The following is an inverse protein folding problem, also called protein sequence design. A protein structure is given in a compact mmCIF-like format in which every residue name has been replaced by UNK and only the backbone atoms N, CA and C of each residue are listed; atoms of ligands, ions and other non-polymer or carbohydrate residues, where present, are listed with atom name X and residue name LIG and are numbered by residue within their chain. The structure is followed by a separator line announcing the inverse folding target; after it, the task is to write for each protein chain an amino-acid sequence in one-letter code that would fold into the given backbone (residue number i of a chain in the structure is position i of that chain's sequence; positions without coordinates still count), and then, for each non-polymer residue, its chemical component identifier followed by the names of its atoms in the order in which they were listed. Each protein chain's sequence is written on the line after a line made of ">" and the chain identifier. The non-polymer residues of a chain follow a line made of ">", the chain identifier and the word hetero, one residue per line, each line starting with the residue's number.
data_IF_737386078384
#
_entry.id   IF_737386078384
#
_cell.length_a   1.000
_cell.length_b   1.000
_cell.length_c   1.000
_cell.angle_alpha   90.00
_cell.angle_beta   90.00
_cell.angle_gamma   90.00
#
_symmetry.space_group_name_H-M   'P 1'
#
loop_
_entity.id
_entity.type
_entity.pdbx_description
1 polymer ?
#
# COMPACT_ATOMS: atom_id res chain seq x y z
N UNK A 1 5.16 21.39 10.51
CA UNK A 1 5.73 22.02 9.21
C UNK A 1 5.52 21.75 7.94
N UNK A 2 5.06 21.90 7.12
CA UNK A 2 4.93 21.44 5.48
C UNK A 2 5.67 20.67 5.02
N UNK A 3 7.09 21.27 4.94
CA UNK A 3 8.50 21.61 3.98
C UNK A 3 9.22 20.76 4.79
N UNK A 4 8.89 20.22 6.20
CA UNK A 4 10.11 19.66 6.70
C UNK A 4 9.31 17.96 6.61
N UNK A 5 8.31 17.91 7.04
CA UNK A 5 7.52 16.90 6.24
C UNK A 5 7.24 16.17 5.05
N UNK A 6 7.33 16.66 4.17
CA UNK A 6 7.97 17.25 2.84
C UNK A 6 9.39 16.47 2.82
N UNK A 7 10.36 16.64 3.16
CA UNK A 7 11.86 16.38 3.09
C UNK A 7 12.02 15.03 3.86
N UNK A 8 11.26 14.91 5.19
CA UNK A 8 11.16 13.15 6.26
C UNK A 8 10.35 11.75 5.55
N UNK A 9 9.14 12.72 4.88
CA UNK A 9 8.22 11.51 4.63
C UNK A 9 7.55 11.31 3.05
N UNK A 10 8.09 12.64 2.23
CA UNK A 10 7.82 12.72 0.72
C UNK A 10 8.55 13.03 -0.04
N UNK A 11 10.23 12.30 0.03
CA UNK A 11 11.10 12.62 -0.51
C UNK A 11 11.45 11.25 -0.67
N UNK A 12 11.75 10.55 -1.97
CA UNK A 12 12.88 9.10 -2.65
C UNK A 12 14.18 9.73 -3.08
N UNK A 13 14.52 8.49 -3.05
CA UNK A 13 15.60 9.14 -4.05
C UNK A 13 15.99 7.36 -4.24
N UNK A 14 16.32 7.70 -6.15
CA UNK A 14 16.32 6.70 -7.16
C UNK A 14 17.80 6.25 -7.94
N UNK A 15 18.25 5.58 -7.65
CA UNK A 15 19.44 5.48 -8.63
C UNK A 15 19.01 4.43 -10.07
N UNK A 16 19.31 5.31 -10.93
CA UNK A 16 19.25 4.43 -12.52
C UNK A 16 20.36 3.74 -12.73
N UNK A 17 20.00 2.98 -13.91
CA UNK A 17 21.53 2.21 -14.62
C UNK A 17 22.42 3.20 -14.95
N UNK A 18 22.98 4.72 -15.11
CA UNK A 18 23.54 4.96 -15.18
C UNK A 18 24.69 5.55 -13.94
N UNK A 19 24.03 4.66 -12.71
CA UNK A 19 24.18 5.10 -11.50
C UNK A 19 24.07 6.79 -11.20
N UNK A 20 23.27 7.49 -11.48
CA UNK A 20 23.08 8.71 -11.36
C UNK A 20 21.50 8.71 -10.34
N UNK A 21 22.45 9.60 -9.46
CA UNK A 21 21.27 9.74 -7.87
C UNK A 21 20.00 10.79 -8.57
N UNK A 22 18.64 9.96 -9.01
CA UNK A 22 17.30 10.64 -8.86
C UNK A 22 17.05 11.52 -7.36
N UNK A 23 16.54 12.45 -7.41
CA UNK A 23 15.48 13.47 -6.28
C UNK A 23 14.37 13.44 -6.77
N UNK A 24 13.17 12.50 -6.09
CA UNK A 24 11.41 12.43 -6.50
C UNK A 24 11.14 12.94 -5.29
N UNK A 25 10.02 14.41 -5.84
CA UNK A 25 9.79 14.97 -4.12
C UNK A 25 8.19 14.34 -4.99
N UNK A 26 7.09 14.74 -4.05
CA UNK A 26 5.59 14.43 -4.28
C UNK A 26 5.19 15.32 -4.74
N UNK A 27 4.03 15.53 -5.32
CA UNK A 27 2.96 16.38 -6.07
C UNK A 27 1.86 16.49 -5.31
N UNK A 28 1.20 17.45 -4.96
CA UNK A 28 0.05 18.12 -3.99
C UNK A 28 -0.97 17.06 -3.95
N UNK A 29 -1.50 16.66 -4.91
CA UNK A 29 -2.18 15.18 -4.71
C UNK A 29 -1.52 13.92 -3.73
N UNK A 30 -0.47 14.10 -3.88
CA UNK A 30 0.13 12.70 -3.52
C UNK A 30 0.20 13.11 -2.14
N UNK A 31 1.25 14.09 -1.71
CA UNK A 31 0.78 14.58 -0.28
C UNK A 31 -0.09 15.08 0.38
N UNK A 32 -1.17 15.30 -0.51
CA UNK A 32 -2.46 15.48 0.61
C UNK A 32 -3.28 13.97 0.62
N UNK A 33 -2.97 13.23 -0.63
CA UNK A 33 -3.92 11.72 -0.45
C UNK A 33 -3.23 11.07 0.74
N UNK A 34 -2.11 10.93 0.74
CA UNK A 34 -1.35 10.15 1.89
C UNK A 34 -1.58 10.93 3.28
N UNK A 35 -1.53 12.43 3.18
CA UNK A 35 -2.02 12.73 4.86
C UNK A 35 -3.28 12.29 5.62
N UNK A 36 -3.95 12.75 4.21
CA UNK A 36 -5.53 12.18 4.92
C UNK A 36 -5.78 10.66 5.22
N UNK A 37 -4.77 9.87 4.34
CA UNK A 37 -4.57 8.63 4.53
C UNK A 37 -4.03 8.08 6.22
N UNK A 38 -2.97 8.58 6.15
CA UNK A 38 -2.18 8.86 7.56
C UNK A 38 -3.28 9.06 8.92
N UNK A 39 -3.82 10.47 8.49
CA UNK A 39 -4.58 11.11 9.36
C UNK A 39 -6.37 9.95 10.12
N UNK A 40 -6.91 9.14 9.20
CA UNK A 40 -7.80 8.38 8.99
C UNK A 40 -7.36 7.44 9.90
N UNK A 41 -5.98 6.85 9.64
CA UNK A 41 -5.10 5.40 9.99
C UNK A 41 -4.85 5.84 11.62
N UNK A 42 -4.36 7.11 11.98
CA UNK A 42 -3.89 7.44 13.20
C UNK A 42 -5.39 7.87 14.33
N UNK A 43 -6.88 8.27 13.70
CA UNK A 43 -8.07 8.21 13.98
C UNK A 43 -8.78 6.67 14.58
N UNK A 44 -8.25 5.95 14.16
CA UNK A 44 -9.16 4.36 14.36
C UNK A 44 -10.06 4.09 13.63
N UNK A 45 -10.42 4.99 12.52
CA UNK A 45 -11.87 4.83 12.03
C UNK A 45 -11.94 6.28 10.72
N UNK A 46 -12.71 6.14 9.58
CA UNK A 46 -13.04 4.38 8.82
C UNK A 46 -11.54 3.46 8.57
N UNK A 47 -12.01 2.28 8.98
CA UNK A 47 -10.49 1.30 8.64
C UNK A 47 -10.95 1.06 6.86
N UNK A 48 -12.04 1.71 6.39
CA UNK A 48 -11.74 1.50 4.45
C UNK A 48 -11.91 3.16 3.98
N UNK A 49 -11.19 3.37 2.77
CA UNK A 49 -11.65 4.19 1.94
C UNK A 49 -10.99 4.00 0.57
N UNK A 50 -11.42 4.62 -0.29
CA UNK A 50 -11.14 4.48 -1.62
C UNK A 50 -11.01 5.68 -2.12
N UNK A 51 -9.17 6.06 -2.88
CA UNK A 51 -8.89 6.81 -3.09
C UNK A 51 -8.84 6.98 -5.08
N UNK A 52 -9.15 8.13 -5.36
CA UNK A 52 -9.89 8.15 -6.97
C UNK A 52 -8.65 9.79 -7.30
N UNK A 53 -7.61 8.75 -8.33
CA UNK A 53 -7.20 9.76 -9.20
C UNK A 53 -6.77 9.31 -10.60
N UNK A 54 -6.42 10.27 -11.47
CA UNK A 54 -6.73 9.52 -12.69
C UNK A 54 -5.38 8.45 -12.82
N UNK A 55 -5.36 8.31 -14.16
CA UNK A 55 -4.25 7.26 -14.45
C UNK A 55 -3.09 8.20 -14.69
N UNK A 56 -1.17 8.04 -14.47
CA UNK A 56 -0.73 8.73 -14.51
C UNK A 56 -0.28 9.78 -13.39
N UNK A 57 -1.01 10.07 -12.99
CA UNK A 57 -0.96 10.82 -11.57
C UNK A 57 -0.12 10.70 -10.64
N UNK A 58 0.43 9.35 -10.63
CA UNK A 58 1.17 8.71 -9.81
C UNK A 58 0.70 8.25 -8.59
N UNK A 59 0.12 7.46 -8.76
CA UNK A 59 -0.45 6.37 -7.31
C UNK A 59 0.42 5.49 -6.91
N UNK A 60 1.35 5.13 -7.47
CA UNK A 60 2.35 4.24 -6.86
C UNK A 60 3.39 5.23 -5.88
N UNK A 61 3.61 5.99 -6.43
CA UNK A 61 4.42 7.20 -5.76
C UNK A 61 3.72 7.48 -4.19
N UNK A 62 2.34 7.69 -4.16
CA UNK A 62 1.19 7.81 -2.85
C UNK A 62 1.45 6.98 -2.32
N UNK A 63 1.19 5.74 -2.54
CA UNK A 63 1.47 4.55 -2.26
C UNK A 63 2.76 4.33 -1.00
N UNK A 64 4.05 4.41 -2.41
CA UNK A 64 5.04 4.76 -1.29
C UNK A 64 5.21 5.94 -0.19
N UNK A 65 4.86 7.05 -0.58
CA UNK A 65 5.21 7.79 0.31
C UNK A 65 3.94 7.45 1.99
N UNK A 66 2.86 6.97 1.81
CA UNK A 66 1.74 6.68 2.46
C UNK A 66 2.43 5.44 3.45
N UNK A 67 3.17 4.43 2.51
CA UNK A 67 3.81 3.52 3.35
C UNK A 67 4.71 3.93 4.52
N UNK A 68 5.87 5.13 3.95
CA UNK A 68 6.97 5.08 4.86
C UNK A 68 6.03 6.10 5.80
N UNK A 69 5.51 6.86 5.53
CA UNK A 69 4.69 7.98 6.86
C UNK A 69 4.49 7.25 7.93
N UNK A 70 3.32 5.84 7.11
CA UNK A 70 2.84 5.06 8.31
C UNK A 70 3.60 4.54 9.05
N UNK A 71 4.71 4.04 8.67
CA UNK A 71 5.70 3.03 9.30
C UNK A 71 6.74 3.71 10.07
N UNK A 72 7.23 5.42 9.98
CA UNK A 72 7.53 6.18 11.05
C UNK A 72 6.44 6.38 11.64
N UNK A 73 5.48 6.93 12.26
CA UNK A 73 4.85 7.41 12.61
C UNK A 73 4.05 6.87 14.26
N UNK A 74 4.81 7.67 15.48
CA UNK A 74 5.21 6.74 16.47
C UNK A 74 3.94 6.11 17.35
N UNK A 75 2.70 6.91 16.58
CA UNK A 75 1.31 6.36 17.31
C UNK A 75 0.51 4.92 16.50
N UNK A 76 1.32 4.77 15.41
CA UNK A 76 0.72 3.38 14.95
C UNK A 76 1.88 2.04 15.37
N UNK A 77 2.39 2.60 16.77
CA UNK A 77 3.38 1.04 17.25
C UNK A 77 3.53 0.10 15.97
N UNK A 78 4.88 0.68 14.56
CA UNK A 78 5.56 0.05 13.98
C UNK A 78 4.46 -1.10 13.21
N UNK A 79 3.73 -0.38 12.49
CA UNK A 79 2.67 -0.90 11.63
C UNK A 79 3.37 -1.74 10.77
N UNK A 80 2.31 -3.01 10.11
CA UNK A 80 2.49 -3.81 8.99
C UNK A 80 2.12 -3.13 7.78
N UNK A 81 2.90 -2.28 6.65
CA UNK A 81 2.44 -1.53 5.72
C UNK A 81 2.47 -2.68 4.10
N UNK A 82 1.12 -2.70 3.49
CA UNK A 82 1.33 -3.91 2.28
C UNK A 82 0.79 -3.59 1.40
N UNK A 83 1.48 -3.33 0.05
CA UNK A 83 0.86 -2.78 -0.94
C UNK A 83 0.82 -4.09 -1.85
N UNK A 84 -0.79 -4.27 -1.99
CA UNK A 84 -1.43 -5.37 -2.95
C UNK A 84 -1.36 -4.83 -4.25
N UNK A 85 -1.09 -5.56 -5.38
CA UNK A 85 -1.21 -5.50 -6.85
C UNK A 85 -1.78 -6.12 -7.39
N UNK A 86 -2.65 -6.05 -8.33
CA UNK A 86 -3.26 -6.65 -9.46
C UNK A 86 -2.51 -7.66 -10.06
N UNK A 87 -1.79 -7.04 -11.14
CA UNK A 87 -1.04 -7.82 -12.07
C UNK A 87 0.61 -8.04 -11.83
N UNK A 88 1.18 -9.33 -11.80
CA UNK A 88 2.93 -9.65 -12.15
C UNK A 88 3.39 -7.95 -12.83
N UNK A 89 2.96 -7.70 -13.70
CA UNK A 89 3.88 -6.30 -14.41
C UNK A 89 3.72 -5.15 -13.99
N UNK A 90 2.64 -5.26 -13.44
CA UNK A 90 3.03 -3.78 -12.30
C UNK A 90 3.49 -3.87 -11.47
N UNK A 91 3.65 -5.29 -10.61
CA UNK A 91 4.49 -5.26 -9.77
C UNK A 91 6.26 -5.13 -10.02
N UNK A 92 6.24 -5.75 -11.21
CA UNK A 92 7.68 -4.48 -12.07
C UNK A 92 7.66 -3.33 -11.94
N UNK A 93 6.63 -2.65 -11.74
CA UNK A 93 6.49 -1.28 -12.42
C UNK A 93 7.17 -0.39 -10.62
N UNK A 94 6.22 -1.35 -10.22
CA UNK A 94 6.26 -0.56 -8.60
C UNK A 94 7.01 -1.38 -7.98
N UNK A 95 7.78 -2.22 -7.98
CA UNK A 95 8.87 -3.24 -7.21
C UNK A 95 10.18 -1.98 -8.20
N UNK A 96 10.49 -1.82 -9.48
CA UNK A 96 11.35 -1.35 -9.77
C UNK A 96 11.23 0.14 -9.81
N UNK A 97 10.37 1.15 -9.45
CA UNK A 97 10.35 2.06 -8.99
C UNK A 97 10.97 2.37 -7.54
N UNK A 98 10.36 1.40 -6.48
CA UNK A 98 10.63 0.66 -5.04
C UNK A 98 12.00 0.49 -4.90
N UNK A 99 12.82 -0.29 -5.76
CA UNK A 99 14.40 -1.23 -5.41
C UNK A 99 14.78 0.13 -6.27
N UNK A 100 14.39 0.86 -7.25
CA UNK A 100 15.26 2.07 -7.52
C UNK A 100 15.30 2.79 -6.69
N UNK A 101 14.00 3.29 -5.88
CA UNK A 101 14.39 3.91 -5.01
C UNK A 101 15.04 3.06 -3.49
N UNK A 102 15.64 3.71 -2.71
CA UNK A 102 16.11 3.21 -1.69
C UNK A 102 15.48 3.27 -0.25
N UNK A 103 14.56 2.32 -0.48
CA UNK A 103 13.01 2.65 0.32
C UNK A 103 13.58 1.30 1.57
N UNK A 104 14.05 1.72 2.62
CA UNK A 104 14.37 0.94 4.09
C UNK A 104 13.11 -0.12 4.46
N UNK A 105 13.49 -0.83 4.67
CA UNK A 105 12.23 -2.32 5.43
C UNK A 105 11.32 -2.42 4.13
N UNK A 106 11.77 -2.43 3.01
CA UNK A 106 10.95 -3.24 2.08
C UNK A 106 10.89 -4.83 1.37
N UNK A 107 10.25 -5.50 1.53
CA UNK A 107 9.94 -6.68 1.05
C UNK A 107 9.00 -6.61 0.33
N UNK A 108 9.52 -7.76 -0.77
CA UNK A 108 8.40 -8.77 -1.78
C UNK A 108 7.99 -10.00 -1.04
N UNK A 109 7.14 -10.43 -0.93
CA UNK A 109 6.34 -11.61 -1.12
C UNK A 109 6.13 -12.59 -2.11
N UNK A 110 7.04 -13.50 -3.35
CA UNK A 110 6.88 -13.89 -4.27
C UNK A 110 6.13 -15.17 -3.94
N UNK A 111 6.04 -15.09 -2.86
CA UNK A 111 4.98 -16.62 -3.02
C UNK A 111 3.76 -16.54 -2.13
N UNK A 112 2.89 -17.86 -1.78
CA UNK A 112 2.09 -17.40 -1.00
C UNK A 112 2.91 -18.17 0.34
N UNK A 113 3.36 -19.27 0.77
CA UNK A 113 3.85 -19.31 1.96
C UNK A 113 4.45 -18.44 2.29
N UNK A 114 5.50 -17.87 1.39
CA UNK A 114 6.44 -16.08 2.13
C UNK A 114 5.46 -15.17 2.44
N UNK A 115 4.18 -14.67 1.75
CA UNK A 115 3.45 -14.03 2.51
C UNK A 115 3.04 -14.53 3.75
N UNK A 116 2.81 -15.55 3.82
CA UNK A 116 2.21 -16.11 5.11
C UNK A 116 3.21 -16.46 6.39
N UNK A 117 4.41 -17.07 5.70
CA UNK A 117 5.16 -16.61 7.23
C UNK A 117 4.99 -15.66 7.47
N UNK A 118 5.85 -14.59 6.53
CA UNK A 118 5.73 -12.86 6.85
C UNK A 118 4.67 -12.48 7.98
N UNK A 119 3.69 -12.52 7.59
CA UNK A 119 2.59 -12.12 8.20
C UNK A 119 2.24 -13.07 9.66
N UNK A 120 2.55 -14.49 9.69
CA UNK A 120 2.68 -15.09 10.79
C UNK A 120 3.67 -14.78 11.91
N UNK A 121 5.32 -14.45 11.43
CA UNK A 121 6.15 -13.86 12.10
C UNK A 121 5.50 -12.47 12.52
N UNK A 122 4.98 -11.89 11.96
CA UNK A 122 4.77 -10.55 12.84
C UNK A 122 5.26 -9.50 11.92
N UNK A 123 6.12 -9.65 10.47
CA UNK A 123 7.27 -8.87 10.31
C UNK A 123 6.78 -7.49 10.09
N UNK A 124 6.85 -6.17 10.49
CA UNK A 124 7.31 -5.01 10.84
C UNK A 124 7.74 -4.85 9.51
N UNK A 125 7.34 -4.62 8.54
CA UNK A 125 7.94 -4.31 7.04
C UNK A 125 6.78 -3.36 6.44
N UNK A 126 7.67 -3.04 5.17
CA UNK A 126 6.44 -2.71 3.86
C UNK A 126 6.65 -3.70 2.84
N UNK A 127 5.27 -4.72 2.82
CA UNK A 127 5.57 -5.64 2.08
C UNK A 127 4.64 -5.53 0.41
N UNK A 128 5.23 -5.92 -0.40
CA UNK A 128 4.68 -6.08 -1.99
C UNK A 128 4.25 -7.48 -2.24
N UNK A 129 2.97 -7.52 -2.59
CA UNK A 129 2.70 -8.51 -2.69
C UNK A 129 1.58 -8.68 -3.97
N UNK A 130 0.64 -9.74 -4.52
CA UNK A 130 -0.14 -9.44 -5.64
C UNK A 130 -1.61 -10.10 -4.99
N UNK A 131 -2.59 -9.94 -5.36
CA UNK A 131 -3.92 -10.40 -4.51
C UNK A 131 -3.87 -11.57 -4.82
N UNK A 132 -3.53 -12.55 -6.18
CA UNK A 132 -3.81 -13.48 -6.43
C UNK A 132 -2.62 -14.54 -5.13
N UNK A 133 -2.22 -13.92 -4.21
CA UNK A 133 -1.45 -14.54 -3.19
C UNK A 133 -2.13 -14.67 -1.86
N UNK A 134 -4.13 -14.06 -2.11
CA UNK A 134 -4.93 -14.45 -0.74
C UNK A 134 -5.82 -15.51 -1.64
N UNK A 135 -5.87 -15.93 -2.90
CA UNK A 135 -7.40 -16.49 -3.36
C UNK A 135 -7.06 -18.07 -2.99
N UNK A 136 -6.22 -18.23 -2.16
CA UNK A 136 -6.15 -20.14 -1.09
C UNK A 136 -5.90 -19.85 0.32
N UNK A 137 -6.03 -18.43 0.33
CA UNK A 137 -6.06 -18.08 1.95
C UNK A 137 -6.82 -18.51 2.52
N UNK A 138 -7.07 -20.08 3.21
CA UNK A 138 -7.86 -20.80 4.79
C UNK A 138 -7.54 -19.84 5.36
N UNK A 139 -8.95 -19.19 5.49
CA UNK A 139 -9.11 -18.36 7.18
C UNK A 139 -8.38 -17.74 7.40
N UNK A 140 -7.82 -16.97 8.57
CA UNK A 140 -7.18 -15.29 8.96
C UNK A 140 -5.35 -16.01 9.16
N UNK A 141 -4.95 -15.35 8.29
CA UNK A 141 -3.70 -15.10 8.06
C UNK A 141 -3.18 -13.84 9.45
N UNK A 142 -3.59 -13.05 9.92
CA UNK A 142 -3.19 -12.19 10.65
C UNK A 142 -4.81 -11.22 10.88
N UNK A 143 -4.40 -11.52 12.91
CA UNK A 143 -5.85 -10.59 13.14
C UNK A 143 -5.45 -9.20 14.07
N UNK A 144 -4.20 -8.27 13.59
CA UNK A 144 -3.41 -7.43 14.10
C UNK A 144 -4.39 -6.16 13.67
N UNK A 145 -4.86 -5.28 14.36
CA UNK A 145 -5.44 -3.82 14.41
C UNK A 145 -4.34 -3.14 12.98
N UNK A 146 -3.19 -3.22 13.47
CA UNK A 146 -1.76 -1.97 12.86
C UNK A 146 -1.29 -2.65 11.68
N UNK A 147 -2.00 -3.33 11.27
CA UNK A 147 -2.29 -3.93 9.65
C UNK A 147 -2.83 -2.49 8.66
N UNK A 148 -1.62 -2.26 7.73
CA UNK A 148 -2.77 -1.38 6.70
C UNK A 148 -2.32 -2.09 5.20
N UNK A 149 -2.83 -1.83 4.76
CA UNK A 149 -3.34 -2.48 3.31
C UNK A 149 -3.45 -1.54 2.21
N UNK A 150 -2.81 -1.14 1.27
CA UNK A 150 -3.28 -0.15 0.04
C UNK A 150 -3.42 -1.21 -1.20
N UNK A 151 -4.42 -1.53 -1.55
CA UNK A 151 -4.65 -2.07 -2.98
C UNK A 151 -4.56 -1.61 -4.37
N UNK A 152 -3.97 -1.80 -5.20
CA UNK A 152 -4.17 -0.81 -6.50
C UNK A 152 -4.87 -1.36 -7.75
N UNK A 153 -5.69 -0.18 -8.33
CA UNK A 153 -6.35 -0.69 -9.18
C UNK A 153 -7.19 -1.46 -8.23
N UNK A 154 -7.80 -0.90 -7.46
CA UNK A 154 -8.80 -1.68 -6.76
C UNK A 154 -10.30 -1.98 -7.18
N UNK A 155 -10.96 -1.40 -8.08
CA UNK A 155 -11.98 -0.96 -9.07
C UNK A 155 -11.48 -2.88 -10.08
N UNK A 156 -10.87 -3.35 -10.57
CA UNK A 156 -10.35 -4.42 -10.75
C UNK A 156 -10.21 -5.11 -9.79
N UNK A 157 -9.57 -5.70 -9.01
CA UNK A 157 -8.94 -6.62 -7.66
C UNK A 157 -10.27 -6.93 -6.90
N UNK A 158 -11.28 -5.86 -7.07
CA UNK A 158 -12.68 -6.84 -6.00
C UNK A 158 -13.57 -6.88 -6.66
N UNK A 159 -13.67 -7.28 -7.97
CA UNK A 159 -14.92 -7.77 -8.45
C UNK A 159 -14.90 -9.33 -8.50
N UNK A 160 -14.29 -10.06 -7.49
CA UNK A 160 -14.46 -11.29 -7.40
C UNK A 160 -13.99 -11.73 -5.63
N UNK A 161 -13.91 -12.99 -5.48
CA UNK A 161 -13.26 -13.81 -4.57
C UNK A 161 -12.01 -13.61 -4.05
N UNK A 162 -11.23 -12.90 -4.69
CA UNK A 162 -9.89 -12.38 -4.06
C UNK A 162 -9.71 -11.57 -2.92
N UNK A 163 -10.74 -10.59 -3.51
CA UNK A 163 -10.99 -9.13 -2.48
C UNK A 163 -12.00 -9.75 -0.96
N UNK A 164 -12.49 -10.43 -1.26
CA UNK A 164 -13.35 -11.36 0.26
C UNK A 164 -12.33 -11.89 0.96
N UNK A 165 -11.51 -13.02 0.00
CA UNK A 165 -10.89 -13.58 0.93
C UNK A 165 -9.79 -12.90 1.81
N UNK A 166 -9.09 -12.07 0.90
CA UNK A 166 -8.22 -11.07 1.92
C UNK A 166 -8.76 -10.31 2.73
N UNK A 167 -9.84 -9.75 2.93
CA UNK A 167 -10.71 -9.47 4.31
C UNK A 167 -10.76 -10.42 4.84
N UNK A 168 -11.07 -11.53 4.57
CA UNK A 168 -11.29 -12.62 5.89
C UNK A 168 -10.01 -12.75 6.18
N UNK A 169 -8.89 -12.77 5.72
CA UNK A 169 -7.53 -13.13 5.95
C UNK A 169 -6.83 -12.34 7.00
N UNK A 170 -7.36 -10.82 6.81
CA UNK A 170 -6.81 -9.76 7.21
C UNK A 170 -7.79 -8.95 8.37
N UNK A 171 -8.79 -9.70 8.80
CA UNK A 171 -10.11 -8.88 9.34
C UNK A 171 -10.08 -7.54 10.14
N UNK A 172 -9.11 -7.18 10.42
CA UNK A 172 -9.22 -6.25 11.89
C UNK A 172 -7.64 -4.90 10.98
N UNK A 173 -7.87 -5.42 9.68
CA UNK A 173 -6.72 -4.42 8.79
C UNK A 173 -7.31 -2.97 8.52
N UNK A 174 -6.68 -1.95 8.44
CA UNK A 174 -6.80 -1.12 7.66
C UNK A 174 -6.89 -1.37 5.93
N UNK A 175 -7.88 -0.71 4.97
CA UNK A 175 -8.12 -1.23 3.64
C UNK A 175 -8.03 -0.07 2.64
N UNK A 176 -7.28 0.45 1.96
CA UNK A 176 -7.52 1.47 1.61
C UNK A 176 -7.28 1.29 -0.37
N UNK A 177 -8.36 1.52 -1.14
CA UNK A 177 -7.89 1.22 -2.65
C UNK A 177 -7.71 2.47 -3.20
N UNK A 178 -6.75 2.17 -4.54
CA UNK A 178 -6.61 3.74 -4.91
C UNK A 178 -6.85 2.89 -6.54
N UNK A 179 -7.69 4.03 -6.98
CA UNK A 179 -8.47 3.75 -8.73
C UNK A 179 -8.13 4.32 -9.56
N UNK A 180 -8.00 4.24 -10.59
CA UNK A 180 -7.78 5.18 -11.88
C UNK A 180 -9.26 5.75 -12.55
N UNK A 181 -9.91 4.62 -12.39
CA UNK A 181 -11.77 4.72 -13.03
C UNK A 181 -12.58 4.21 -11.38
N UNK A 182 -13.31 5.44 -11.24
CA UNK A 182 -14.24 4.98 -10.58
C UNK A 182 -15.27 3.91 -10.43
N UNK A 183 -15.61 2.79 -9.85
CA UNK A 183 -17.25 1.62 -10.23
C UNK A 183 -17.86 2.81 -10.11
N UNK A 184 -18.89 3.26 -11.62
CA UNK A 184 -19.71 4.20 -11.76
C UNK A 184 -21.44 3.08 -11.38
N UNK A 185 -21.46 2.91 -10.31
CA UNK A 185 -22.35 2.20 -9.81
C UNK A 185 -22.86 1.75 -8.45
N UNK A 186 -24.08 2.40 -7.69
CA UNK A 186 -24.19 2.56 -6.89
C UNK A 186 -24.06 1.19 -5.42
N UNK A 187 -23.91 0.18 -6.11
CA UNK A 187 -24.11 -1.44 -5.73
C UNK A 187 -22.99 -1.67 -5.28
N UNK A 188 -21.51 -1.56 -4.97
CA UNK A 188 -20.69 -2.49 -4.32
C UNK A 188 -19.18 -1.28 -3.98
N UNK A 189 -19.32 -0.41 -3.47
CA UNK A 189 -18.05 0.12 -2.67
C UNK A 189 -17.74 -0.91 -1.59
N UNK A 190 -16.59 -1.41 -1.60
CA UNK A 190 -16.11 -2.49 -0.32
C UNK A 190 -15.01 -2.14 0.12
N UNK A 191 -14.84 -0.37 -0.26
CA UNK A 191 -13.63 0.99 0.26
C UNK A 191 -14.44 1.54 0.76
#
# INVERSE_FOLDING_TARGET
>A
HVVLDILQNFTLFATDKKHRRIKIICRYQQYEGANLMVARVVKGYPKKGLIWHFQGSGKSLLMVFAAQKLRMHRKLGNPTVMIVVDRIDLDTQITATFNAADIPNMIGAATRQELQSLLAADTRKIIITTIHKFGEADGRLNERSNIIVMVDEAHRTQEGDLGRKMRDALPNAYLFGLTGTPINKRDRNTF
#
